data_IF_877356562100
#
_entry.id   IF_877356562100
#
_cell.length_a   1.000
_cell.length_b   1.000
_cell.length_c   1.000
_cell.angle_alpha   90.00
_cell.angle_beta   90.00
_cell.angle_gamma   90.00
#
_symmetry.space_group_name_H-M   'P 1'
#
loop_
_entity.id
_entity.type
_entity.pdbx_description
1 polymer ?
#
# COMPACT_ATOMS: atom_id res chain seq x y z
N UNK A 1 10.96 9.43 16.20
CA UNK A 1 9.98 8.37 15.41
C UNK A 1 10.29 7.23 15.66
N UNK A 2 11.36 6.50 16.05
CA UNK A 2 11.46 4.96 17.07
C UNK A 2 11.18 5.21 18.04
N UNK A 3 10.57 5.83 18.59
CA UNK A 3 10.41 5.82 20.07
C UNK A 3 9.09 5.83 20.19
N UNK A 4 7.81 5.55 19.26
CA UNK A 4 6.30 5.24 18.89
C UNK A 4 6.12 6.23 20.18
N UNK A 5 6.43 7.88 20.26
CA UNK A 5 6.30 9.12 21.06
C UNK A 5 4.95 9.69 20.32
N UNK A 6 5.29 9.79 19.21
CA UNK A 6 4.33 11.02 18.63
C UNK A 6 3.85 9.75 17.31
N UNK A 7 2.25 9.48 17.67
CA UNK A 7 1.12 9.12 17.00
C UNK A 7 0.81 9.78 15.88
N UNK A 8 1.14 10.81 15.56
CA UNK A 8 0.73 11.81 14.59
C UNK A 8 0.84 11.39 13.07
N UNK A 9 2.25 10.32 12.58
CA UNK A 9 2.14 9.36 11.09
C UNK A 9 1.36 8.62 11.26
N UNK A 10 0.93 7.79 12.13
CA UNK A 10 0.01 6.88 12.23
C UNK A 10 -1.47 7.31 11.59
N UNK A 11 -1.53 8.14 12.55
CA UNK A 11 -3.38 8.81 12.13
C UNK A 11 -3.20 9.49 10.78
N UNK A 12 -2.53 10.10 10.17
CA UNK A 12 -2.07 10.72 9.14
C UNK A 12 -2.81 9.60 7.69
N UNK A 13 -1.69 8.45 8.21
CA UNK A 13 -1.20 7.48 7.33
C UNK A 13 -3.23 6.81 7.60
N UNK A 14 -3.51 6.08 8.54
CA UNK A 14 -5.14 5.94 8.33
C UNK A 14 -5.93 6.72 7.64
N UNK A 15 -5.85 7.90 7.78
CA UNK A 15 -6.13 8.92 6.78
C UNK A 15 -6.21 8.77 5.75
N UNK A 16 -5.03 8.87 4.55
CA UNK A 16 -4.50 8.37 3.87
C UNK A 16 -4.58 7.36 3.27
N UNK A 17 -4.80 6.50 3.74
CA UNK A 17 -5.78 5.59 3.26
C UNK A 17 -7.23 5.28 3.01
N UNK A 18 -7.85 5.45 4.18
CA UNK A 18 -9.37 5.71 4.64
C UNK A 18 -10.15 6.70 3.44
N UNK A 19 -8.93 7.72 3.15
CA UNK A 19 -10.17 9.16 2.66
C UNK A 19 -10.29 8.50 1.24
N UNK A 20 -9.02 8.43 0.26
CA UNK A 20 -9.40 7.35 -1.05
C UNK A 20 -10.60 6.32 -1.79
N UNK A 21 -10.36 5.58 -0.61
CA UNK A 21 -11.09 4.14 0.02
C UNK A 21 -12.61 5.08 0.02
N UNK A 22 -13.07 5.48 0.88
CA UNK A 22 -14.06 6.35 1.52
C UNK A 22 -14.89 7.10 0.04
N UNK A 23 -14.09 7.70 -1.09
CA UNK A 23 -14.41 8.67 -2.08
C UNK A 23 -14.31 7.73 -3.37
N UNK A 24 -13.59 6.38 -3.16
CA UNK A 24 -14.10 5.53 -4.20
C UNK A 24 -15.53 4.55 -4.37
N UNK A 25 -15.82 4.28 -2.98
CA UNK A 25 -17.08 4.04 -2.50
C UNK A 25 -18.09 4.68 -3.26
N UNK A 26 -18.29 6.43 -2.52
CA UNK A 26 -18.92 7.33 -3.15
C UNK A 26 -19.02 7.58 -4.57
N UNK A 27 -17.76 7.20 -5.10
CA UNK A 27 -17.82 7.91 -6.70
C UNK A 27 -18.13 6.99 -7.62
N UNK A 28 -18.54 5.18 -7.00
CA UNK A 28 -18.75 4.46 -7.15
C UNK A 28 -20.63 4.11 -7.02
N UNK A 29 -21.13 5.08 -6.44
CA UNK A 29 -22.48 5.02 -5.94
C UNK A 29 -23.15 6.32 -6.70
N UNK A 30 -22.49 6.84 -6.95
CA UNK A 30 -22.93 7.80 -8.49
C UNK A 30 -22.50 7.44 -9.45
N UNK A 31 -21.98 6.27 -10.07
CA UNK A 31 -22.15 5.56 -11.23
C UNK A 31 -20.64 6.43 -11.97
N UNK A 32 -19.53 7.06 -11.64
CA UNK A 32 -19.10 7.95 -12.48
C UNK A 32 -17.75 6.81 -13.10
N UNK A 33 -18.11 5.46 -12.53
CA UNK A 33 -16.67 4.86 -11.98
C UNK A 33 -16.87 3.57 -12.40
N UNK A 34 -16.00 3.31 -13.81
CA UNK A 34 -16.90 1.87 -14.39
C UNK A 34 -15.91 0.74 -13.33
N UNK A 35 -16.47 0.08 -12.73
CA UNK A 35 -15.81 -1.34 -12.00
C UNK A 35 -14.78 -2.11 -12.45
N UNK A 36 -15.18 -1.97 -13.62
CA UNK A 36 -14.61 -3.08 -14.82
C UNK A 36 -13.22 -2.48 -15.13
N UNK A 37 -12.84 -1.20 -15.12
CA UNK A 37 -11.39 -1.19 -14.90
C UNK A 37 -10.28 -1.12 -13.84
N UNK A 38 -11.49 -1.36 -12.26
CA UNK A 38 -10.15 -2.08 -11.20
C UNK A 38 -9.96 -2.87 -11.00
N UNK A 39 -8.34 -2.81 -11.62
CA UNK A 39 -7.52 -3.79 -11.73
C UNK A 39 -7.19 -4.18 -10.00
N UNK A 40 -8.01 -5.39 -9.73
CA UNK A 40 -6.83 -5.66 -8.56
C UNK A 40 -5.65 -6.76 -8.67
N UNK A 41 -4.56 -6.36 -7.92
CA UNK A 41 -3.06 -7.17 -7.71
C UNK A 41 -3.37 -8.26 -7.61
N UNK A 42 -3.00 -9.31 -7.59
CA UNK A 42 -3.03 -10.48 -7.64
C UNK A 42 -2.03 -10.80 -6.10
N UNK A 43 -2.39 -11.93 -5.28
CA UNK A 43 -1.53 -12.02 -4.37
C UNK A 43 -1.01 -13.19 -4.35
N UNK A 44 0.35 -13.26 -5.26
CA UNK A 44 1.04 -14.31 -5.77
C UNK A 44 2.63 -14.24 -4.49
N UNK A 45 2.97 -15.34 -4.28
CA UNK A 45 4.44 -15.48 -3.34
C UNK A 45 5.22 -14.18 -3.67
N UNK A 46 4.96 -13.78 -5.07
CA UNK A 46 6.02 -13.12 -5.66
C UNK A 46 5.99 -11.39 -4.35
N UNK A 47 4.53 -11.06 -4.16
CA UNK A 47 4.02 -9.96 -3.26
C UNK A 47 4.49 -10.07 -1.69
N UNK A 48 4.89 -11.23 -1.12
CA UNK A 48 5.07 -11.73 -0.21
C UNK A 48 6.70 -11.42 0.23
N UNK A 49 7.43 -12.11 -1.06
CA UNK A 49 8.48 -12.13 -0.53
C UNK A 49 8.86 -10.70 -1.33
N UNK A 50 8.77 -10.09 -2.40
CA UNK A 50 8.99 -8.98 -2.28
C UNK A 50 8.49 -7.80 -1.28
N UNK A 51 7.70 -7.45 -0.82
CA UNK A 51 6.91 -7.05 0.24
C UNK A 51 8.11 -6.95 1.45
N UNK A 52 8.36 -8.14 1.98
CA UNK A 52 9.40 -8.51 3.19
C UNK A 52 10.96 -8.00 2.54
N UNK A 53 11.36 -7.93 1.29
CA UNK A 53 12.82 -7.72 0.43
C UNK A 53 12.99 -5.63 0.97
N UNK A 54 11.63 -5.53 0.11
CA UNK A 54 11.15 -4.03 0.18
C UNK A 54 11.32 -3.10 2.13
N UNK A 55 10.31 -3.81 2.66
CA UNK A 55 10.42 -3.63 4.12
C UNK A 55 11.49 -3.46 4.71
N UNK A 56 12.33 -4.50 4.71
CA UNK A 56 14.07 -4.51 5.02
C UNK A 56 14.70 -3.88 4.53
N UNK A 57 15.10 -3.35 3.25
CA UNK A 57 15.91 -2.58 2.38
C UNK A 57 15.81 -0.79 2.31
N UNK A 58 14.52 -0.52 2.58
CA UNK A 58 13.93 0.54 3.20
C UNK A 58 14.21 0.85 4.71
N UNK A 59 13.78 0.08 5.73
CA UNK A 59 14.20 -0.17 6.90
C UNK A 59 15.99 0.26 7.30
N UNK A 60 16.80 -0.15 6.34
CA UNK A 60 17.86 -0.40 6.75
C UNK A 60 18.12 1.38 6.11
N UNK A 61 17.76 1.90 4.64
CA UNK A 61 17.79 2.81 3.99
C UNK A 61 17.77 4.03 5.35
N UNK A 62 16.80 3.62 6.60
CA UNK A 62 15.82 4.52 7.25
C UNK A 62 15.48 5.26 5.93
N UNK A 63 14.91 5.22 5.25
CA UNK A 63 13.93 5.92 4.26
C UNK A 63 12.43 5.35 4.18
N UNK A 64 11.33 6.02 3.93
CA UNK A 64 10.31 5.28 3.26
C UNK A 64 10.11 6.12 1.71
N UNK A 65 9.51 5.04 0.78
CA UNK A 65 9.10 5.77 -0.55
C UNK A 65 8.30 7.55 -0.79
N UNK A 66 7.76 7.31 0.30
CA UNK A 66 7.03 8.89 0.25
C UNK A 66 8.07 9.95 1.00
N UNK A 67 9.20 9.51 1.79
CA UNK A 67 9.78 10.43 2.18
C UNK A 67 10.95 10.61 1.90
N UNK A 68 11.39 9.51 0.60
CA UNK A 68 11.94 9.89 -0.52
C UNK A 68 12.12 11.17 -1.37
N UNK A 69 10.20 11.38 -1.99
CA UNK A 69 9.73 11.44 -2.75
C UNK A 69 10.23 13.52 -1.84
N UNK A 70 9.53 13.18 -1.02
CA UNK A 70 9.60 14.65 -0.20
C UNK A 70 10.93 14.91 -0.24
N UNK A 71 12.06 14.37 0.41
CA UNK A 71 13.35 14.84 1.14
C UNK A 71 14.18 15.04 -0.55
N UNK A 72 13.61 14.62 -1.29
CA UNK A 72 14.19 15.10 -2.71
C UNK A 72 13.78 16.69 -3.11
N UNK A 73 13.10 17.47 -2.33
CA UNK A 73 13.04 19.06 -2.21
C UNK A 73 13.55 19.24 -1.20
N UNK A 74 14.14 19.02 -0.35
CA UNK A 74 14.73 19.69 0.94
C UNK A 74 16.09 18.87 1.34
N UNK A 75 16.41 19.64 2.39
CA UNK A 75 18.11 19.44 3.04
C UNK A 75 19.21 18.28 2.65
N UNK A 76 18.08 17.10 2.43
CA UNK A 76 19.38 15.83 1.99
C UNK A 76 19.12 15.43 0.55
N UNK A 77 18.84 16.29 -0.44
CA UNK A 77 18.89 16.09 -1.94
C UNK A 77 19.77 15.08 -2.38
N UNK A 78 21.08 14.59 -1.68
CA UNK A 78 22.05 14.04 -2.26
C UNK A 78 21.62 12.44 -1.83
N UNK A 79 21.12 12.43 -0.97
CA UNK A 79 20.48 11.13 -0.27
C UNK A 79 19.66 10.75 -0.90
N UNK A 80 18.54 11.58 -1.06
CA UNK A 80 17.20 11.28 -2.28
C UNK A 80 17.36 11.37 -3.25
N UNK A 81 18.06 11.59 -3.91
CA UNK A 81 18.13 11.29 -5.38
C UNK A 81 19.09 10.15 -5.86
N UNK A 82 19.88 9.71 -4.67
CA UNK A 82 20.84 8.80 -5.23
C UNK A 82 19.61 7.12 -4.66
N UNK A 83 19.00 7.09 -3.67
CA UNK A 83 17.89 6.28 -3.19
C UNK A 83 17.00 6.28 -4.43
N UNK A 84 16.24 7.26 -4.82
CA UNK A 84 15.31 7.71 -6.09
C UNK A 84 16.14 6.88 -7.33
N UNK A 85 17.68 7.00 -7.53
CA UNK A 85 17.56 6.55 -8.73
C UNK A 85 18.57 4.72 -8.49
N UNK A 86 18.87 4.83 -7.87
CA UNK A 86 18.64 3.30 -7.57
C UNK A 86 17.68 2.10 -7.00
N UNK A 87 16.80 3.01 -6.11
CA UNK A 87 15.20 2.48 -6.39
C UNK A 87 14.54 1.66 -8.17
N UNK A 88 14.52 3.45 -9.03
CA UNK A 88 14.37 2.46 -10.42
C UNK A 88 15.12 1.99 -11.29
N UNK A 89 15.92 1.92 -10.41
CA UNK A 89 17.32 1.80 -11.46
C UNK A 89 17.03 -0.43 -10.83
N UNK A 90 17.15 -0.38 -9.75
CA UNK A 90 16.55 -1.70 -9.46
C UNK A 90 15.24 -2.52 -10.17
N UNK A 91 14.35 -1.33 -9.91
CA UNK A 91 13.06 -1.85 -10.54
C UNK A 91 13.03 -2.10 -11.99
N UNK A 92 13.87 -1.41 -12.43
CA UNK A 92 14.61 -2.13 -13.86
C UNK A 92 14.95 -2.92 -14.38
N UNK A 93 15.86 -3.37 -13.69
CA UNK A 93 16.67 -4.61 -13.67
C UNK A 93 15.79 -5.95 -13.49
N UNK A 94 14.74 -5.91 -12.12
CA UNK A 94 13.73 -6.31 -12.00
C UNK A 94 12.96 -6.97 -13.15
N UNK A 95 12.71 -5.70 -13.74
CA UNK A 95 11.94 -6.01 -14.80
C UNK A 95 12.65 -6.27 -15.88
N UNK A 96 13.83 -6.83 -16.20
CA UNK A 96 14.34 -7.43 -17.13
C UNK A 96 14.34 -9.06 -17.15
N UNK A 97 14.94 -8.91 -15.49
CA UNK A 97 15.21 -10.21 -15.14
C UNK A 97 13.54 -11.34 -14.82
N UNK A 98 12.74 -10.44 -15.40
CA UNK A 98 11.29 -11.03 -14.85
C UNK A 98 11.10 -12.10 -15.79
N UNK A 99 11.41 -12.19 -17.21
CA UNK A 99 11.53 -13.48 -17.89
C UNK A 99 11.54 -14.51 -17.33
N UNK A 100 12.84 -14.42 -17.17
CA UNK A 100 13.88 -15.54 -16.09
C UNK A 100 13.20 -16.06 -15.11
N UNK A 101 13.28 -15.39 -13.86
CA UNK A 101 12.57 -15.56 -13.06
C UNK A 101 11.14 -16.46 -12.76
N UNK A 102 10.54 -15.88 -14.17
CA UNK A 102 9.02 -16.62 -14.46
C UNK A 102 9.37 -18.33 -15.11
N UNK A 103 10.08 -18.34 -15.85
CA UNK A 103 10.47 -19.98 -15.79
C UNK A 103 11.01 -20.74 -15.08
N UNK A 104 11.55 -19.99 -14.07
CA UNK A 104 12.25 -20.81 -13.20
C UNK A 104 11.16 -21.61 -12.33
N UNK A 105 9.53 -21.36 -12.26
CA UNK A 105 9.01 -21.84 -11.34
C UNK A 105 8.80 -21.18 -9.88
N UNK A 106 9.58 -20.50 -9.92
CA UNK A 106 9.66 -19.61 -8.04
C UNK A 106 8.12 -18.74 -7.99
N UNK A 107 7.58 -18.31 -8.91
CA UNK A 107 6.66 -18.04 -9.42
C UNK A 107 5.23 -18.58 -9.07
N UNK A 108 4.98 -19.93 -9.08
CA UNK A 108 3.84 -21.05 -9.20
C UNK A 108 3.64 -21.54 -7.88
N UNK A 109 4.25 -21.42 -6.68
CA UNK A 109 4.25 -22.12 -5.86
C UNK A 109 2.84 -21.65 -5.10
N UNK A 110 2.14 -20.35 -4.95
CA UNK A 110 1.53 -19.99 -4.04
C UNK A 110 0.34 -18.73 -4.72
N UNK A 111 -0.20 -19.07 -5.74
CA UNK A 111 -0.84 -18.06 -6.59
C UNK A 111 -2.53 -18.22 -5.91
N UNK A 112 -2.39 -16.89 -4.85
CA UNK A 112 -3.99 -16.94 -4.27
C UNK A 112 -4.93 -16.37 -4.95
N UNK A 113 -4.66 -15.96 -6.10
CA UNK A 113 -5.44 -15.20 -6.91
C UNK A 113 -5.82 -13.57 -6.55
N UNK A 114 -6.30 -13.22 -7.04
CA UNK A 114 -7.16 -12.11 -7.00
C UNK A 114 -8.34 -11.97 -5.96
N UNK A 115 -7.91 -12.29 -4.53
CA UNK A 115 -8.52 -12.34 -3.77
C UNK A 115 -9.18 -10.70 -3.05
N UNK A 116 -10.01 -10.29 -3.17
CA UNK A 116 -10.67 -9.23 -2.82
C UNK A 116 -11.04 -9.09 -1.03
N UNK A 117 -11.06 -8.25 0.04
CA UNK A 117 -11.32 -8.44 0.83
C UNK A 117 -12.64 -8.35 1.47
N UNK A 118 -13.72 -7.42 -0.37
CA UNK A 118 -15.16 -7.21 -0.04
C UNK A 118 -15.35 -7.53 -1.45
N UNK A 119 -17.04 -7.34 -1.84
CA UNK A 119 -17.15 -7.41 -3.47
C UNK A 119 -17.62 -6.80 -3.94
N UNK A 120 -15.81 -6.38 -4.67
CA UNK A 120 -16.27 -5.06 -5.52
C UNK A 120 -16.72 -5.35 -7.15
N UNK A 121 -16.53 -6.39 -7.21
CA UNK A 121 -16.28 -6.63 -8.68
C UNK A 121 -17.13 -8.43 -8.75
N UNK A 122 -17.96 -8.95 -9.50
CA UNK A 122 -18.46 -10.28 -10.04
C UNK A 122 -17.09 -10.69 -10.77
N UNK A 123 -16.14 -10.03 -10.99
CA UNK A 123 -14.67 -10.69 -11.73
C UNK A 123 -13.95 -11.52 -10.88
N UNK A 124 -14.16 -11.14 -9.39
CA UNK A 124 -13.06 -11.72 -8.53
C UNK A 124 -13.85 -12.01 -7.11
N UNK A 125 -13.06 -13.62 -6.39
CA UNK A 125 -13.34 -14.11 -4.86
C UNK A 125 -13.70 -13.25 -3.94
N UNK A 126 -14.24 -12.90 -3.10
CA UNK A 126 -14.47 -11.93 -2.33
C UNK A 126 -14.29 -12.89 -1.11
N UNK A 127 -13.64 -12.28 0.50
CA UNK A 127 -13.88 -13.40 1.44
C UNK A 127 -15.33 -12.99 2.35
N UNK A 128 -15.50 -11.58 1.61
CA UNK A 128 -16.97 -11.39 2.88
C UNK A 128 -17.98 -10.78 1.27
N UNK A 129 -19.03 -11.22 1.34
CA UNK A 129 -19.87 -10.97 0.13
C UNK A 129 -20.66 -9.75 0.65
N UNK A 130 -19.78 -8.91 1.22
CA UNK A 130 -20.65 -7.53 1.51
C UNK A 130 -19.98 -6.35 0.49
N UNK A 131 -20.42 -6.14 -0.43
CA UNK A 131 -19.64 -4.82 -1.60
C UNK A 131 -19.56 -4.08 -1.04
N UNK A 132 -19.73 -2.86 -1.80
CA UNK A 132 -18.90 -1.26 -1.91
C UNK A 132 -19.70 -0.59 -0.50
N UNK A 133 -20.65 -1.00 0.39
CA UNK A 133 -21.15 -0.86 1.65
C UNK A 133 -20.44 -1.20 3.26
N UNK A 134 -19.76 -2.21 2.51
CA UNK A 134 -18.66 -2.73 3.60
C UNK A 134 -17.64 -2.23 3.39
N UNK A 135 -16.44 -1.84 2.71
CA UNK A 135 -15.91 -1.15 2.45
C UNK A 135 -16.12 0.10 3.35
N UNK A 136 -17.22 0.79 2.73
CA UNK A 136 -17.25 2.09 3.03
C UNK A 136 -17.27 2.28 4.83
N UNK A 137 -18.34 1.31 5.50
CA UNK A 137 -18.25 0.62 6.84
C UNK A 137 -17.05 0.62 7.45
N UNK A 138 -16.42 -0.38 6.93
CA UNK A 138 -14.98 -0.85 7.72
C UNK A 138 -14.19 0.71 7.66
N UNK A 139 -13.82 1.39 6.60
CA UNK A 139 -12.87 2.70 6.32
C UNK A 139 -13.64 3.92 6.94
N UNK A 140 -14.89 3.81 7.33
CA UNK A 140 -15.32 4.64 8.56
C UNK A 140 -14.93 4.26 10.02
N UNK A 141 -15.21 3.10 10.46
CA UNK A 141 -14.47 2.10 11.05
C UNK A 141 -13.35 3.02 11.78
N UNK A 142 -11.60 2.53 10.90
CA UNK A 142 -10.52 2.87 11.01
C UNK A 142 -10.54 4.08 11.07
N UNK A 143 -11.47 5.23 10.12
CA UNK A 143 -11.03 6.35 10.15
C UNK A 143 -11.30 7.31 11.24
N UNK A 144 -12.29 6.68 12.56
CA UNK A 144 -12.35 6.75 13.44
C UNK A 144 -12.03 6.63 14.77
N UNK A 145 -11.32 5.19 14.74
CA UNK A 145 -10.09 4.96 15.22
C UNK A 145 -9.04 5.18 15.21
N UNK A 146 -8.88 6.11 13.95
CA UNK A 146 -7.24 7.01 14.05
C UNK A 146 -7.92 8.20 14.72
N UNK A 147 -8.96 8.49 14.67
CA UNK A 147 -9.57 9.96 15.19
C UNK A 147 -8.76 9.60 16.93
N UNK A 148 -9.58 8.62 17.13
CA UNK A 148 -9.81 8.55 18.64
C UNK A 148 -8.38 8.40 19.20
N UNK A 149 -7.05 8.20 18.15
CA UNK A 149 -5.77 7.82 19.16
C UNK A 149 -5.29 9.02 20.07
N UNK A 150 -4.54 8.72 20.80
CA UNK A 150 -4.05 10.25 21.47
C UNK A 150 -2.88 10.03 20.43
N UNK A 151 -2.10 11.89 20.05
CA UNK A 151 -1.61 12.07 19.71
C UNK A 151 -0.11 12.01 20.05
N UNK A 152 0.54 11.54 21.58
CA UNK A 152 1.32 11.42 22.36
C UNK A 152 0.83 9.76 23.09
N UNK A 153 1.57 8.94 23.36
CA UNK A 153 1.72 7.79 24.58
C UNK A 153 2.18 8.34 25.52
N UNK A 154 3.38 9.14 25.87
CA UNK A 154 4.24 9.59 26.59
C UNK A 154 4.19 11.30 26.66
N UNK A 155 3.15 11.53 27.91
CA UNK A 155 3.02 13.10 28.00
C UNK A 155 4.22 13.62 28.99
N UNK A 156 4.88 14.59 28.21
CA UNK A 156 5.58 15.71 28.18
C UNK A 156 5.13 16.63 28.68
#
# INVERSE_FOLDING_TARGET
>A
MLRLEDLDLVKITLFAIGLPSVLLSIANYIGIFDISHLDIKTLNTRVIIGGIIFGLLFGVAGTCSRTCVGAASGSNFKKAISTILCGLLSAFAFSISYGYLNERGLISGFNLGNMTLFNLSPKYPSVFNIGFIGLFIVVILFMLGGYLLPKSIIKK
#
